data_IF_252859880753
#
_entry.id   IF_252859880753
#
_cell.length_a   1.000
_cell.length_b   1.000
_cell.length_c   1.000
_cell.angle_alpha   90.00
_cell.angle_beta   90.00
_cell.angle_gamma   90.00
#
_symmetry.space_group_name_H-M   'P 1'
#
loop_
_entity.id
_entity.type
_entity.pdbx_description
1 polymer ?
#
# COMPACT_ATOMS: atom_id res chain seq x y z
N UNK A 1 -51.03 28.63 -29.91
CA UNK A 1 -50.06 29.87 -30.48
C UNK A 1 -49.53 30.24 -28.74
N UNK A 2 -48.53 29.97 -28.18
CA UNK A 2 -47.19 30.57 -28.96
C UNK A 2 -46.25 29.38 -29.25
N UNK A 3 -45.52 28.80 -30.05
CA UNK A 3 -44.03 28.50 -29.52
C UNK A 3 -42.81 29.69 -29.73
N UNK A 4 -42.11 29.54 -28.78
CA UNK A 4 -40.77 30.63 -28.85
C UNK A 4 -39.71 29.29 -28.11
N UNK A 5 -38.64 29.39 -28.64
CA UNK A 5 -36.88 29.52 -28.76
C UNK A 5 -36.60 27.83 -27.36
N UNK A 6 -36.38 26.56 -28.41
CA UNK A 6 -35.60 26.31 -28.22
C UNK A 6 -34.23 26.20 -29.35
N UNK A 7 -33.26 27.40 -29.20
CA UNK A 7 -32.17 27.81 -30.13
C UNK A 7 -31.07 28.55 -29.04
N UNK A 8 -29.66 28.45 -29.09
CA UNK A 8 -28.76 28.66 -28.40
C UNK A 8 -28.59 28.22 -27.01
N UNK A 9 -27.40 27.55 -27.24
CA UNK A 9 -26.41 27.64 -26.79
C UNK A 9 -25.18 26.13 -27.05
N UNK A 10 -25.10 26.31 -28.39
CA UNK A 10 -23.85 25.22 -28.37
C UNK A 10 -22.57 25.96 -28.32
N UNK A 11 -21.80 25.68 -27.27
CA UNK A 11 -20.50 26.85 -27.03
C UNK A 11 -19.18 25.83 -27.96
N UNK A 12 -18.75 27.21 -28.61
CA UNK A 12 -18.13 26.25 -29.45
C UNK A 12 -16.71 25.70 -29.05
N UNK A 13 -16.77 24.62 -29.57
CA UNK A 13 -15.90 23.56 -29.13
C UNK A 13 -14.11 24.37 -29.09
N UNK A 14 -13.12 23.93 -28.01
CA UNK A 14 -12.07 24.63 -28.23
C UNK A 14 -11.31 24.32 -29.37
N UNK A 15 -10.46 25.24 -30.59
CA UNK A 15 -10.21 25.71 -31.14
C UNK A 15 -9.12 23.98 -31.77
N UNK A 16 -9.42 23.53 -32.06
CA UNK A 16 -8.79 21.91 -32.56
C UNK A 16 -7.64 22.71 -33.40
N UNK A 17 -6.63 22.90 -33.09
CA UNK A 17 -5.37 23.02 -34.19
C UNK A 17 -5.35 21.34 -34.78
N UNK A 18 -4.80 21.61 -36.02
CA UNK A 18 -5.31 19.92 -36.68
C UNK A 18 -3.90 19.33 -36.03
N UNK A 19 -3.47 17.92 -35.87
CA UNK A 19 -2.28 17.70 -35.63
C UNK A 19 -1.47 17.00 -36.07
N UNK A 20 -1.97 17.53 -37.19
CA UNK A 20 -0.76 17.40 -38.53
C UNK A 20 0.24 19.11 -38.77
N UNK A 21 -0.01 20.15 -38.03
CA UNK A 21 0.60 21.72 -38.02
C UNK A 21 1.24 21.38 -36.06
N UNK A 22 1.19 20.41 -35.74
CA UNK A 22 2.08 20.27 -34.57
C UNK A 22 3.92 19.78 -34.78
N UNK A 23 4.97 20.79 -34.21
CA UNK A 23 6.22 20.63 -34.87
C UNK A 23 6.99 19.32 -34.61
N UNK A 24 8.50 19.47 -34.28
CA UNK A 24 9.03 17.91 -34.19
C UNK A 24 8.88 17.88 -32.73
N UNK A 25 8.07 16.37 -32.49
CA UNK A 25 7.94 16.10 -31.20
C UNK A 25 9.54 15.65 -30.15
N UNK A 26 9.80 15.92 -28.70
CA UNK A 26 10.43 15.26 -28.17
C UNK A 26 10.50 13.78 -27.71
N UNK A 27 11.09 12.65 -28.52
CA UNK A 27 10.84 11.73 -28.35
C UNK A 27 10.97 10.90 -26.42
N UNK A 28 10.64 10.10 -25.79
CA UNK A 28 11.21 9.91 -24.58
C UNK A 28 12.31 8.54 -25.02
N UNK A 29 13.75 8.74 -23.93
CA UNK A 29 14.47 8.45 -24.39
C UNK A 29 14.43 6.67 -23.99
N UNK A 30 13.72 6.23 -23.72
CA UNK A 30 13.29 4.73 -23.04
C UNK A 30 12.51 4.21 -23.79
N UNK A 31 11.93 5.06 -24.82
CA UNK A 31 10.55 4.63 -25.47
C UNK A 31 10.60 5.05 -26.63
N UNK A 32 11.48 5.07 -28.09
CA UNK A 32 12.25 5.43 -28.81
C UNK A 32 11.83 4.08 -30.40
N UNK A 33 12.09 2.83 -29.58
CA UNK A 33 11.03 2.14 -30.46
C UNK A 33 9.66 1.40 -30.50
N UNK A 34 8.80 1.28 -32.06
CA UNK A 34 7.51 0.92 -31.84
C UNK A 34 6.78 1.35 -32.87
N UNK A 35 5.29 0.94 -33.16
CA UNK A 35 4.82 1.15 -34.29
C UNK A 35 3.50 2.41 -34.84
N UNK A 36 3.38 3.05 -33.14
CA UNK A 36 2.44 4.06 -32.86
C UNK A 36 3.67 4.87 -31.90
N UNK A 37 3.28 6.76 -31.87
CA UNK A 37 3.87 7.20 -30.85
C UNK A 37 2.78 7.75 -30.48
N UNK A 38 2.42 7.18 -28.72
CA UNK A 38 1.73 7.95 -27.88
C UNK A 38 2.33 9.46 -27.66
N UNK A 39 1.33 10.32 -27.35
CA UNK A 39 1.68 11.58 -27.18
C UNK A 39 1.04 11.98 -25.83
N UNK A 40 2.05 12.56 -24.88
CA UNK A 40 1.57 13.12 -23.35
C UNK A 40 1.20 14.50 -23.15
N UNK A 41 0.45 14.55 -22.83
CA UNK A 41 -0.61 15.98 -22.24
C UNK A 41 0.94 16.66 -22.68
N UNK A 42 1.81 16.97 -22.07
CA UNK A 42 3.33 17.80 -21.54
C UNK A 42 4.05 17.82 -23.55
N UNK A 43 3.56 17.04 -24.45
CA UNK A 43 4.21 16.94 -25.47
C UNK A 43 4.91 15.88 -26.06
N UNK A 44 5.17 15.17 -25.25
CA UNK A 44 6.27 14.31 -25.02
C UNK A 44 5.98 12.76 -25.88
N UNK A 45 6.63 12.59 -26.72
CA UNK A 45 6.15 10.85 -27.85
C UNK A 45 6.91 10.14 -26.68
N UNK A 46 6.63 9.08 -27.04
CA UNK A 46 6.59 7.35 -26.58
C UNK A 46 6.55 6.40 -28.00
N UNK A 47 7.43 6.40 -28.58
CA UNK A 47 7.23 5.21 -29.21
C UNK A 47 6.53 3.68 -28.97
N UNK A 48 5.88 3.22 -29.00
CA UNK A 48 5.91 1.89 -28.60
C UNK A 48 5.00 0.94 -29.60
N UNK A 49 4.59 -0.23 -29.46
CA UNK A 49 4.05 -1.42 -30.01
C UNK A 49 2.44 -1.22 -29.23
N UNK A 50 1.85 -1.02 -30.85
CA UNK A 50 0.43 -0.92 -30.13
C UNK A 50 -0.11 -2.48 -30.13
N UNK A 51 0.13 -3.33 -30.90
CA UNK A 51 -0.46 -4.77 -29.87
C UNK A 51 0.13 -5.03 -28.64
N UNK A 52 0.91 -4.53 -27.91
CA UNK A 52 1.31 -4.93 -26.60
C UNK A 52 0.67 -4.47 -26.10
N UNK A 53 0.11 -3.14 -25.96
CA UNK A 53 -0.82 -2.34 -25.66
C UNK A 53 -2.74 -2.92 -25.56
N UNK A 54 -2.66 -3.43 -26.63
CA UNK A 54 -3.56 -4.40 -27.35
C UNK A 54 -3.88 -5.61 -25.98
N UNK A 55 -3.01 -6.32 -25.51
CA UNK A 55 -3.15 -7.44 -24.81
C UNK A 55 -3.78 -6.73 -23.43
N UNK A 56 -3.53 -5.11 -22.41
CA UNK A 56 -4.02 -4.90 -21.71
C UNK A 56 -4.98 -3.80 -21.95
N UNK A 57 -5.39 -3.75 -22.83
CA UNK A 57 -6.54 -2.92 -23.12
C UNK A 57 -7.03 -2.93 -24.87
N UNK A 58 -8.32 -3.17 -24.73
CA UNK A 58 -9.51 -3.64 -25.65
C UNK A 58 -9.67 -2.08 -26.63
N UNK A 59 -9.08 -0.91 -26.10
CA UNK A 59 -8.86 0.19 -26.87
C UNK A 59 -8.40 0.17 -27.63
N UNK A 60 -6.95 0.08 -27.23
CA UNK A 60 -5.99 -0.17 -27.90
C UNK A 60 -5.97 -1.35 -29.10
N UNK A 61 -6.41 -2.35 -28.51
CA UNK A 61 -6.47 -3.81 -29.53
C UNK A 61 -7.63 -3.56 -30.73
N UNK A 62 -8.27 -2.51 -30.20
CA UNK A 62 -9.06 -2.40 -31.45
C UNK A 62 -8.72 -0.83 -32.64
N UNK A 63 -7.69 -0.47 -32.07
CA UNK A 63 -7.36 0.78 -32.73
C UNK A 63 -5.93 -0.11 -33.80
N UNK A 64 -5.37 -1.21 -32.67
CA UNK A 64 -4.72 -2.04 -33.85
C UNK A 64 -4.95 -2.56 -34.72
N UNK A 65 -6.39 -2.66 -35.08
CA UNK A 65 -7.38 -3.60 -36.46
C UNK A 65 -7.41 -2.27 -37.35
N UNK A 66 -6.64 -1.26 -36.90
CA UNK A 66 -7.55 -0.08 -37.83
C UNK A 66 -6.40 -0.07 -39.01
N UNK A 67 -6.73 0.13 -40.52
CA UNK A 67 -5.81 0.35 -41.37
C UNK A 67 -5.25 1.81 -41.23
N UNK A 68 -3.36 1.52 -41.03
CA UNK A 68 -2.71 2.51 -40.79
C UNK A 68 -2.02 2.54 -42.35
N UNK A 69 -2.05 4.22 -42.53
CA UNK A 69 -1.26 4.65 -43.88
C UNK A 69 0.23 4.68 -43.82
N UNK A 70 0.24 3.95 -44.91
CA UNK A 70 2.36 3.95 -44.59
C UNK A 70 3.06 5.07 -44.13
N UNK A 71 2.46 6.05 -44.34
CA UNK A 71 3.29 7.69 -44.63
C UNK A 71 2.98 8.23 -43.28
N UNK A 72 2.60 7.95 -41.99
CA UNK A 72 2.39 8.32 -40.83
C UNK A 72 2.28 7.64 -39.89
N UNK A 73 4.01 8.38 -39.27
CA UNK A 73 3.59 7.28 -37.88
C UNK A 73 1.88 7.91 -36.92
N UNK A 74 1.34 6.69 -36.74
CA UNK A 74 -0.01 6.75 -36.24
C UNK A 74 0.27 7.48 -34.79
N UNK A 75 -0.04 8.87 -34.66
CA UNK A 75 0.22 9.19 -33.34
C UNK A 75 -1.33 9.44 -32.58
N UNK A 76 -1.17 8.71 -30.90
CA UNK A 76 -2.37 8.92 -30.42
C UNK A 76 -1.74 9.58 -29.10
N UNK A 77 -2.53 11.11 -29.01
CA UNK A 77 -2.93 11.95 -28.12
C UNK A 77 -3.28 11.27 -27.15
N UNK A 78 -2.49 11.30 -25.88
CA UNK A 78 -3.20 11.06 -24.53
C UNK A 78 -3.09 12.39 -23.63
N UNK A 79 -4.27 12.82 -23.64
CA UNK A 79 -4.32 14.57 -23.15
C UNK A 79 -4.71 14.70 -21.76
N UNK A 80 -4.44 13.38 -21.01
CA UNK A 80 -5.02 13.67 -19.69
C UNK A 80 -4.25 13.26 -18.82
N UNK A 81 -2.56 12.81 -19.38
CA UNK A 81 -1.60 12.46 -18.39
C UNK A 81 -0.07 12.70 -19.06
N UNK A 82 0.33 13.40 -18.07
CA UNK A 82 1.68 13.62 -18.17
C UNK A 82 2.86 12.83 -18.35
N UNK A 83 3.91 12.83 -19.20
CA UNK A 83 5.28 12.34 -19.70
C UNK A 83 5.25 11.04 -18.32
N UNK A 84 5.48 11.40 -16.85
CA UNK A 84 5.59 10.53 -16.02
C UNK A 84 4.97 9.91 -15.79
N UNK A 85 3.49 10.14 -15.87
CA UNK A 85 2.28 8.92 -16.31
C UNK A 85 2.20 8.13 -16.87
N UNK A 86 2.32 8.48 -18.53
CA UNK A 86 2.65 7.67 -19.62
C UNK A 86 3.49 6.86 -19.52
N UNK A 87 5.12 7.11 -19.38
CA UNK A 87 6.03 6.55 -18.76
C UNK A 87 5.62 5.28 -17.45
N UNK A 88 5.45 5.65 -16.68
CA UNK A 88 5.06 4.94 -15.50
C UNK A 88 4.07 3.10 -16.09
N UNK A 89 3.08 3.73 -16.71
CA UNK A 89 2.58 2.93 -17.42
C UNK A 89 3.20 2.20 -18.02
N UNK A 90 3.82 2.72 -19.40
CA UNK A 90 4.15 1.72 -20.53
C UNK A 90 5.41 0.99 -19.64
N UNK A 91 6.43 1.33 -18.35
CA UNK A 91 7.50 0.61 -17.46
C UNK A 91 6.56 -0.59 -17.12
N UNK A 92 5.34 -0.64 -16.56
CA UNK A 92 4.41 -1.69 -15.77
C UNK A 92 5.06 -2.99 -17.00
N UNK A 93 4.07 -2.44 -18.19
CA UNK A 93 3.33 -3.12 -19.47
C UNK A 93 4.77 -4.15 -20.03
N UNK A 94 5.99 -3.00 -20.06
CA UNK A 94 7.08 -3.79 -20.54
C UNK A 94 7.72 -4.68 -19.62
N UNK A 95 7.60 -4.47 -17.99
CA UNK A 95 8.11 -5.32 -16.89
C UNK A 95 6.96 -6.66 -17.14
N UNK A 96 6.12 -6.55 -17.04
CA UNK A 96 5.31 -7.72 -17.25
C UNK A 96 5.23 -8.68 -18.44
N UNK A 97 6.16 -8.19 -19.71
CA UNK A 97 6.81 -8.67 -20.75
C UNK A 97 8.00 -9.60 -20.37
N UNK A 98 8.91 -9.04 -19.73
CA UNK A 98 9.89 -9.75 -19.01
C UNK A 98 10.55 -10.62 -17.85
N UNK A 99 10.54 -11.89 -18.32
CA UNK A 99 9.99 -13.01 -17.03
C UNK A 99 11.56 -12.60 -16.57
N UNK A 100 11.31 -12.54 -15.21
CA UNK A 100 12.68 -11.46 -15.04
C UNK A 100 13.09 -12.20 -13.98
N UNK A 101 14.52 -12.80 -13.78
CA UNK A 101 14.99 -13.18 -13.07
C UNK A 101 16.22 -12.53 -12.09
N UNK A 102 16.26 -11.14 -12.52
CA UNK A 102 17.46 -10.20 -11.72
C UNK A 102 17.13 -8.69 -11.84
N UNK A 103 15.83 -8.28 -11.84
CA UNK A 103 15.41 -6.70 -12.03
C UNK A 103 15.31 -6.59 -10.67
N UNK A 104 16.51 -6.17 -9.64
CA UNK A 104 15.99 -5.77 -8.02
C UNK A 104 16.04 -4.04 -7.86
N UNK A 105 17.48 -3.41 -8.79
CA UNK A 105 17.29 -2.00 -8.44
C UNK A 105 16.75 -1.09 -9.13
N UNK A 106 16.63 -1.09 -10.23
CA UNK A 106 16.11 -0.23 -11.13
C UNK A 106 14.56 0.26 -11.04
N UNK A 107 13.72 -0.78 -10.78
CA UNK A 107 12.39 -0.99 -10.46
C UNK A 107 11.98 0.10 -9.40
N UNK A 108 12.28 -0.17 -8.32
CA UNK A 108 11.79 0.49 -7.37
C UNK A 108 12.09 1.98 -7.52
N UNK A 109 12.56 2.38 -7.92
CA UNK A 109 12.65 3.95 -8.17
C UNK A 109 11.01 4.52 -9.33
N UNK A 110 11.08 3.74 -9.96
CA UNK A 110 9.69 3.91 -10.91
C UNK A 110 8.33 3.93 -9.81
N UNK A 111 8.33 3.38 -9.10
CA UNK A 111 7.04 2.78 -8.13
C UNK A 111 7.24 3.96 -7.13
N UNK A 112 8.56 4.04 -6.37
CA UNK A 112 8.62 5.56 -5.62
C UNK A 112 7.71 6.58 -6.23
N UNK A 113 7.79 6.68 -7.69
CA UNK A 113 7.23 8.33 -8.60
C UNK A 113 5.87 7.56 -8.65
N UNK A 114 5.24 6.20 -8.50
CA UNK A 114 3.47 6.15 -9.01
C UNK A 114 3.43 7.57 -7.86
N UNK A 115 3.06 8.09 -6.46
CA UNK A 115 1.94 8.62 -5.90
C UNK A 115 2.47 9.98 -6.28
N UNK A 116 3.33 10.62 -7.19
CA UNK A 116 3.25 11.84 -7.42
C UNK A 116 2.10 11.91 -8.89
N UNK A 117 2.15 10.32 -9.66
CA UNK A 117 1.25 10.90 -11.03
C UNK A 117 0.24 9.82 -10.63
N UNK A 118 0.38 9.40 -9.51
CA UNK A 118 -1.49 8.20 -9.03
C UNK A 118 -2.57 8.17 -9.67
N UNK A 119 -3.28 9.85 -9.88
CA UNK A 119 -4.52 10.29 -10.35
C UNK A 119 -4.14 10.02 -11.94
N UNK A 120 -3.11 10.28 -12.49
CA UNK A 120 -2.82 10.10 -13.46
C UNK A 120 -3.08 8.71 -14.05
N UNK A 121 -2.43 8.06 -13.08
CA UNK A 121 -2.48 6.90 -13.95
C UNK A 121 -3.76 5.96 -13.65
N UNK A 122 -4.50 6.55 -12.49
CA UNK A 122 -5.96 5.80 -12.68
C UNK A 122 -6.32 6.56 -13.76
N UNK A 123 -6.91 7.95 -14.09
CA UNK A 123 -7.94 8.45 -15.43
C UNK A 123 -7.27 7.70 -16.62
N UNK A 124 -5.83 7.20 -16.30
CA UNK A 124 -5.21 6.32 -18.12
C UNK A 124 -6.18 5.28 -17.83
N UNK A 125 -5.97 4.50 -16.73
CA UNK A 125 -6.69 3.11 -16.81
C UNK A 125 -8.48 3.22 -17.30
N UNK A 126 -8.92 4.08 -16.67
CA UNK A 126 -10.33 4.34 -16.79
C UNK A 126 -10.67 4.15 -18.32
N UNK A 127 -9.88 5.73 -18.83
CA UNK A 127 -10.08 6.42 -20.21
C UNK A 127 -9.43 5.13 -21.03
N UNK A 128 -8.28 4.28 -20.84
CA UNK A 128 -7.88 3.14 -21.71
C UNK A 128 -8.99 1.59 -21.43
N UNK A 129 -9.67 1.54 -20.36
CA UNK A 129 -10.19 0.23 -20.14
C UNK A 129 -8.88 -0.68 -19.84
N UNK A 130 -7.91 -0.34 -19.00
CA UNK A 130 -6.81 -1.37 -18.99
C UNK A 130 -6.91 -1.97 -17.74
N UNK A 131 -7.73 -2.20 -16.82
CA UNK A 131 -8.40 -3.05 -15.77
C UNK A 131 -7.02 -4.13 -15.22
N UNK A 132 -6.66 -4.70 -16.02
CA UNK A 132 -5.76 -6.12 -16.00
C UNK A 132 -4.52 -4.96 -15.95
N UNK A 133 -4.46 -3.99 -16.08
CA UNK A 133 -2.96 -3.16 -15.70
C UNK A 133 -2.71 -2.84 -14.06
N UNK A 134 -4.07 -2.48 -13.56
CA UNK A 134 -4.23 -2.75 -12.14
C UNK A 134 -3.49 -3.84 -11.15
N UNK A 135 -4.02 -5.13 -11.80
CA UNK A 135 -3.66 -6.40 -11.24
C UNK A 135 -1.67 -6.35 -11.45
N UNK A 136 -1.40 -6.01 -12.23
CA UNK A 136 0.06 -5.95 -12.39
C UNK A 136 0.73 -5.07 -11.76
N UNK A 137 -0.22 -4.03 -11.38
CA UNK A 137 0.64 -2.66 -10.79
C UNK A 137 0.47 -3.00 -9.38
N UNK A 138 -0.47 -3.93 -8.78
CA UNK A 138 -0.60 -4.90 -7.78
C UNK A 138 0.33 -5.56 -7.26
N UNK A 139 1.21 -6.37 -8.07
CA UNK A 139 1.74 -7.15 -7.84
C UNK A 139 3.01 -6.83 -7.80
N UNK A 140 3.45 -6.38 -8.96
CA UNK A 140 4.59 -5.52 -8.80
C UNK A 140 5.01 -4.50 -7.83
N UNK A 141 3.88 -3.87 -7.27
CA UNK A 141 3.94 -3.23 -6.16
C UNK A 141 4.26 -4.33 -4.71
N UNK A 142 4.02 -5.64 -4.64
CA UNK A 142 4.17 -6.54 -3.65
C UNK A 142 5.45 -6.64 -3.64
N UNK A 143 5.91 -7.57 -4.97
CA UNK A 143 7.55 -7.55 -4.94
C UNK A 143 8.41 -6.86 -5.05
N UNK A 144 8.15 -5.47 -5.06
CA UNK A 144 9.13 -4.49 -4.49
C UNK A 144 8.91 -3.24 -3.59
N UNK A 145 7.62 -4.33 -2.46
CA UNK A 145 7.83 -3.29 -1.63
C UNK A 145 7.31 -1.95 -1.22
N UNK A 146 6.50 -1.63 -2.34
CA UNK A 146 6.17 0.00 -2.68
C UNK A 146 5.01 0.49 -1.53
N UNK A 147 5.13 1.62 -1.51
CA UNK A 147 4.27 2.66 -0.17
C UNK A 147 2.91 1.70 -0.19
N UNK A 148 2.70 1.16 1.05
CA UNK A 148 1.06 0.54 1.29
C UNK A 148 0.10 1.41 1.12
N UNK A 149 0.47 2.95 1.46
CA UNK A 149 -0.91 3.80 0.96
C UNK A 149 -1.20 3.90 -0.24
N UNK A 150 -0.34 3.93 -1.07
CA UNK A 150 -0.70 3.75 -2.64
C UNK A 150 -1.39 3.10 -3.00
N UNK A 151 -0.66 1.81 -3.01
CA UNK A 151 -1.54 0.72 -2.94
C UNK A 151 -2.70 0.22 -2.20
N UNK A 152 -2.94 0.77 -1.58
CA UNK A 152 -4.50 0.60 -0.70
C UNK A 152 -5.42 1.51 -1.24
N UNK A 153 -4.69 2.61 -1.55
CA UNK A 153 -5.73 3.53 -2.77
C UNK A 153 -6.31 2.94 -4.08
N UNK A 154 -4.95 1.91 -4.24
CA UNK A 154 -5.44 1.85 -5.57
C UNK A 154 -6.16 0.63 -5.65
N UNK A 155 -6.40 0.05 -4.79
CA UNK A 155 -7.42 -1.56 -4.51
C UNK A 155 -8.44 -1.36 -4.12
N UNK A 156 -8.61 0.33 -3.65
CA UNK A 156 -10.20 0.84 -3.33
C UNK A 156 -10.65 1.54 -4.40
N UNK A 157 -9.94 2.27 -5.31
CA UNK A 157 -10.48 2.95 -6.22
C UNK A 157 -10.95 2.21 -7.32
N UNK A 158 -9.98 1.17 -7.94
CA UNK A 158 -10.14 -0.03 -8.62
C UNK A 158 -11.16 -1.04 -8.36
N UNK A 159 -11.06 -1.21 -7.34
CA UNK A 159 -11.98 -2.50 -6.59
C UNK A 159 -11.42 -3.69 -6.70
N UNK A 160 -10.21 -4.00 -7.20
CA UNK A 160 -9.11 -4.82 -7.65
C UNK A 160 -7.96 -5.28 -6.69
N UNK A 161 -7.97 -6.73 -6.24
CA UNK A 161 -6.85 -6.80 -5.40
C UNK A 161 -7.60 -7.16 -3.43
N UNK A 162 -6.46 -7.67 -2.76
CA UNK A 162 -7.03 -7.59 -1.40
C UNK A 162 -7.10 -6.01 -0.51
N UNK A 163 -8.48 -5.53 -0.35
CA UNK A 163 -8.70 -4.30 -0.05
C UNK A 163 -7.70 -4.72 1.95
N UNK A 164 -8.33 -5.94 2.74
CA UNK A 164 -8.10 -5.94 3.65
C UNK A 164 -6.07 -6.04 4.49
N UNK A 165 -5.44 -6.63 3.32
CA UNK A 165 -4.24 -6.53 3.11
C UNK A 165 -3.40 -5.41 3.29
N UNK A 166 -3.97 -4.52 2.29
CA UNK A 166 -2.96 -3.64 1.87
C UNK A 166 -3.62 -2.25 3.31
N UNK A 167 -4.84 -2.38 3.68
CA UNK A 167 -4.84 -1.64 5.07
C UNK A 167 -4.68 -2.33 6.07
N UNK A 168 -4.15 -3.31 6.34
CA UNK A 168 -3.24 -4.06 7.39
C UNK A 168 -1.97 -3.13 6.81
N UNK A 169 -1.47 -2.95 5.94
CA UNK A 169 -0.34 -2.49 5.79
C UNK A 169 -0.14 -1.02 6.33
N UNK A 170 -1.15 -0.20 6.09
CA UNK A 170 -1.15 0.88 5.89
C UNK A 170 -1.03 1.30 7.70
N UNK A 171 -1.16 0.61 8.55
CA UNK A 171 -1.90 0.86 9.93
C UNK A 171 -0.03 0.78 10.46
N UNK A 172 0.86 0.49 10.14
CA UNK A 172 1.98 0.76 10.49
C UNK A 172 3.11 1.52 10.04
N UNK A 173 2.08 2.85 9.26
CA UNK A 173 2.89 3.79 8.83
C UNK A 173 2.73 5.02 9.42
N UNK A 174 4.13 5.81 9.59
CA UNK A 174 3.95 7.00 10.47
C UNK A 174 2.76 7.84 9.87
N UNK A 175 2.66 8.76 11.01
CA UNK A 175 1.09 9.49 10.90
C UNK A 175 1.50 10.84 9.28
N UNK A 176 2.88 11.54 9.01
CA UNK A 176 3.13 11.85 8.39
C UNK A 176 2.72 11.46 6.76
N UNK A 177 3.02 10.02 6.58
CA UNK A 177 2.79 9.40 5.32
C UNK A 177 1.65 8.65 5.49
N UNK A 178 0.63 9.07 6.50
CA UNK A 178 -0.91 8.83 6.36
C UNK A 178 -1.53 10.30 5.87
N UNK A 179 -0.89 11.06 5.67
CA UNK A 179 -1.26 12.33 5.29
C UNK A 179 -0.53 12.31 3.81
N UNK A 180 -0.40 11.95 3.18
CA UNK A 180 0.51 11.52 1.40
C UNK A 180 -0.52 12.29 0.59
N UNK A 181 0.05 12.35 -0.59
CA UNK A 181 -1.02 12.39 -1.71
C UNK A 181 -1.79 11.10 -2.10
N UNK A 182 -1.59 9.97 -1.77
CA UNK A 182 -2.31 8.60 -1.86
C UNK A 182 -3.76 8.87 -0.80
N UNK A 183 -3.64 9.33 0.39
CA UNK A 183 -4.54 9.68 1.56
C UNK A 183 -5.42 10.37 1.14
N UNK A 184 -4.80 11.65 0.65
CA UNK A 184 -6.07 12.83 0.25
C UNK A 184 -6.90 12.54 -0.66
N UNK A 185 -6.42 11.94 -1.90
CA UNK A 185 -6.94 11.08 -3.06
C UNK A 185 -7.68 10.15 -2.52
N UNK A 186 -7.89 9.40 -1.82
CA UNK A 186 -8.86 7.99 -1.11
C UNK A 186 -9.91 8.73 -0.38
N UNK A 187 -9.58 10.14 0.22
CA UNK A 187 -10.98 10.61 1.29
C UNK A 187 -11.51 11.63 -0.20
N UNK A 188 -10.69 11.79 -1.00
CA UNK A 188 -11.74 12.70 -2.66
C UNK A 188 -12.80 11.62 -2.92
N UNK A 189 -11.81 10.38 -3.30
CA UNK A 189 -12.68 9.83 -4.55
C UNK A 189 -13.18 8.15 -3.44
N UNK A 190 -12.96 8.05 -2.01
CA UNK A 190 -13.30 6.81 -1.59
C UNK A 190 -13.41 7.30 0.05
N UNK A 191 -14.43 8.19 0.61
CA UNK A 191 -14.24 8.82 2.03
C UNK A 191 -14.77 7.95 2.80
N UNK A 192 -15.49 6.82 2.26
CA UNK A 192 -16.12 5.76 3.37
C UNK A 192 -14.99 4.81 3.85
N UNK A 193 -13.97 4.11 2.61
CA UNK A 193 -12.46 3.62 2.93
C UNK A 193 -11.17 4.56 3.79
N UNK A 194 -11.76 5.58 3.46
CA UNK A 194 -10.67 6.58 4.33
C UNK A 194 -11.00 6.13 5.78
N UNK A 195 -12.32 6.53 5.65
CA UNK A 195 -12.98 6.59 7.47
C UNK A 195 -12.57 5.12 8.11
N UNK A 196 -13.46 3.82 6.94
CA UNK A 196 -12.63 2.77 7.12
C UNK A 196 -11.54 2.03 7.69
N UNK A 197 -10.55 2.70 7.02
CA UNK A 197 -9.10 3.13 7.64
C UNK A 197 -8.88 3.19 8.81
N UNK A 198 -9.18 4.45 8.96
CA UNK A 198 -9.39 5.69 10.14
C UNK A 198 -9.61 4.75 11.42
N UNK A 199 -10.87 4.07 11.18
CA UNK A 199 -11.28 3.23 12.52
C UNK A 199 -10.34 2.41 12.66
N UNK A 200 -9.91 1.59 11.53
CA UNK A 200 -8.90 0.38 11.70
C UNK A 200 -7.62 0.81 12.79
N UNK A 201 -7.13 2.16 12.20
CA UNK A 201 -6.46 2.62 13.06
C UNK A 201 -5.94 3.02 14.31
N UNK A 202 -7.78 3.16 14.73
CA UNK A 202 -7.71 3.76 16.13
C UNK A 202 -7.81 2.27 16.78
N UNK A 203 -8.75 1.17 16.27
CA UNK A 203 -8.47 -0.32 16.92
C UNK A 203 -7.23 -0.66 17.20
N UNK A 204 -6.51 -0.64 16.16
CA UNK A 204 -5.01 -1.17 16.26
C UNK A 204 -4.18 -0.52 17.71
N UNK A 205 -4.42 1.03 17.40
CA UNK A 205 -3.82 1.55 18.38
C UNK A 205 -4.54 1.22 20.13
N UNK A 206 -5.27 0.84 19.84
CA UNK A 206 -6.15 0.27 21.35
C UNK A 206 -5.30 -0.59 21.49
N UNK A 207 -5.43 -1.71 20.60
CA UNK A 207 -4.71 -3.12 21.08
C UNK A 207 -3.58 -3.36 21.35
N UNK A 208 -2.39 -2.01 20.72
CA UNK A 208 -1.31 -1.83 21.52
C UNK A 208 -1.19 -1.29 22.52
N UNK A 209 -2.06 -0.41 22.91
CA UNK A 209 -1.88 0.22 24.00
C UNK A 209 -2.09 -0.81 25.51
N UNK A 210 -3.19 -1.65 25.28
CA UNK A 210 -3.73 -2.89 25.69
C UNK A 210 -2.46 -3.87 26.08
N UNK A 211 -2.01 -3.81 24.86
CA UNK A 211 -0.85 -5.25 24.90
C UNK A 211 -0.06 -4.42 26.04
N UNK A 212 0.59 -3.49 25.70
CA UNK A 212 1.75 -2.56 26.56
C UNK A 212 1.09 -2.66 28.17
N UNK A 213 -0.03 -2.08 28.40
CA UNK A 213 -0.48 -2.06 29.52
C UNK A 213 -0.35 -3.94 30.36
N UNK A 214 -1.31 -4.88 29.75
CA UNK A 214 -1.34 -5.76 30.52
C UNK A 214 0.24 -6.56 30.54
N UNK A 215 1.05 -6.62 29.14
CA UNK A 215 2.41 -6.50 29.92
C UNK A 215 3.24 -6.34 31.15
N UNK A 216 2.82 -5.13 30.98
CA UNK A 216 3.11 -4.63 32.51
C UNK A 216 2.79 -4.80 34.05
N UNK A 217 1.66 -4.69 33.51
CA UNK A 217 0.70 -5.46 34.86
C UNK A 217 1.18 -6.67 35.08
N UNK A 218 1.04 -7.80 34.00
CA UNK A 218 1.12 -9.19 34.63
C UNK A 218 2.20 -9.71 35.74
N UNK A 219 1.58 -10.49 36.75
CA UNK A 219 2.55 -11.03 37.68
C UNK A 219 3.40 -11.88 37.56
N UNK A 220 3.16 -12.94 36.49
CA UNK A 220 3.81 -14.21 36.09
C UNK A 220 5.50 -13.84 36.09
N UNK A 221 6.19 -12.73 35.90
CA UNK A 221 7.74 -12.11 36.19
C UNK A 221 7.99 -11.58 37.76
N UNK A 222 7.00 -11.05 38.87
CA UNK A 222 7.13 -11.16 39.48
C UNK A 222 8.39 -11.87 40.50
N UNK A 223 8.08 -12.98 40.56
CA UNK A 223 9.01 -14.04 41.52
C UNK A 223 10.41 -14.35 40.42
N UNK A 224 10.89 -13.16 39.11
CA UNK A 224 12.21 -12.66 38.77
C UNK A 224 13.13 -12.75 40.37
N UNK A 225 12.70 -11.34 40.88
CA UNK A 225 13.77 -11.05 42.50
C UNK A 225 13.85 -12.23 43.03
N UNK A 226 12.79 -13.51 43.30
CA UNK A 226 12.80 -14.59 44.44
C UNK A 226 13.60 -15.72 43.98
N UNK A 227 13.40 -15.67 42.11
CA UNK A 227 13.53 -17.11 41.73
C UNK A 227 15.07 -17.55 41.28
N UNK A 228 15.68 -15.91 41.37
CA UNK A 228 17.06 -15.73 40.32
C UNK A 228 17.81 -15.39 41.86
N UNK A 229 17.05 -14.68 42.99
CA UNK A 229 18.17 -14.79 44.03
C UNK A 229 19.17 -15.31 44.61
N UNK A 230 18.87 -16.75 44.37
CA UNK A 230 19.32 -17.39 45.19
C UNK A 230 20.60 -17.94 43.75
N UNK A 231 20.22 -17.74 42.79
CA UNK A 231 21.21 -18.12 41.86
C UNK A 231 21.34 -17.14 40.70
N UNK A 232 22.11 -15.67 40.98
CA UNK A 232 21.71 -14.72 40.36
C UNK A 232 22.23 -14.87 38.73
N UNK A 233 21.53 -15.05 38.06
CA UNK A 233 21.96 -14.34 36.51
C UNK A 233 22.61 -13.19 35.74
N UNK A 234 22.64 -12.88 34.57
CA UNK A 234 23.82 -11.72 34.31
C UNK A 234 22.40 -11.05 34.45
N UNK A 235 21.54 -11.30 33.77
CA UNK A 235 19.60 -10.20 33.64
C UNK A 235 19.65 -10.00 35.12
N UNK A 236 19.73 -10.67 36.14
CA UNK A 236 19.35 -10.40 37.55
C UNK A 236 20.13 -8.88 38.24
N UNK A 237 21.45 -9.51 37.92
CA UNK A 237 22.69 -8.46 38.41
C UNK A 237 21.96 -6.78 37.68
N UNK A 238 21.96 -7.45 35.91
CA UNK A 238 21.88 -6.02 35.52
C UNK A 238 20.51 -5.05 35.97
N UNK A 239 19.58 -5.87 36.36
CA UNK A 239 18.49 -4.95 36.66
C UNK A 239 18.11 -4.97 38.24
N UNK A 240 18.95 -5.39 38.98
CA UNK A 240 18.87 -5.71 40.17
C UNK A 240 17.68 -6.32 40.83
N UNK A 241 17.38 -7.46 40.09
CA UNK A 241 16.33 -7.72 40.81
C UNK A 241 15.06 -7.30 39.83
N UNK A 242 14.70 -5.96 39.54
CA UNK A 242 13.60 -5.47 39.13
C UNK A 242 13.07 -6.36 38.18
N UNK A 243 11.92 -6.91 38.28
CA UNK A 243 11.27 -7.23 37.20
C UNK A 243 10.88 -5.88 36.36
N UNK A 244 10.23 -4.95 37.01
CA UNK A 244 9.67 -3.54 36.06
C UNK A 244 10.33 -3.04 35.47
N UNK A 245 11.69 -3.01 35.75
CA UNK A 245 13.06 -2.45 34.52
C UNK A 245 13.56 -3.72 33.62
N UNK A 246 13.17 -4.64 34.00
CA UNK A 246 13.18 -5.25 32.89
C UNK A 246 12.17 -5.56 31.89
N UNK A 247 10.76 -5.79 32.01
CA UNK A 247 9.99 -5.72 31.55
C UNK A 247 10.11 -4.56 30.46
N UNK A 248 9.91 -3.22 31.20
CA UNK A 248 10.32 -2.28 30.77
C UNK A 248 10.99 -1.99 29.01
N UNK A 249 12.46 -2.50 29.94
CA UNK A 249 13.73 -2.67 29.11
C UNK A 249 13.03 -3.27 27.54
N UNK A 250 12.63 -4.64 27.98
CA UNK A 250 12.01 -5.64 26.65
C UNK A 250 10.94 -5.06 25.78
N UNK A 251 10.17 -4.30 26.90
CA UNK A 251 9.23 -3.68 25.66
C UNK A 251 9.41 -2.55 24.78
N UNK A 252 10.71 -2.06 25.20
CA UNK A 252 10.82 -0.76 23.93
C UNK A 252 11.47 -1.57 23.20
N UNK A 253 11.66 -2.87 22.91
CA UNK A 253 12.72 -3.88 21.63
C UNK A 253 11.00 -4.36 21.39
N UNK A 254 10.00 -4.76 22.02
CA UNK A 254 9.33 -5.29 21.56
C UNK A 254 8.16 -4.35 20.37
N UNK A 255 8.30 -3.26 20.66
CA UNK A 255 7.18 -2.09 20.35
C UNK A 255 7.58 -1.84 18.44
N UNK A 256 8.85 -1.84 18.37
CA UNK A 256 8.97 -1.72 16.66
C UNK A 256 8.72 -2.75 15.73
N UNK A 257 8.54 -3.89 16.23
CA UNK A 257 7.56 -5.36 16.40
C UNK A 257 6.43 -4.94 16.32
N UNK A 258 5.73 -5.13 17.26
CA UNK A 258 4.23 -4.55 17.04
C UNK A 258 3.67 -3.52 16.53
N UNK A 259 4.38 -2.96 16.20
CA UNK A 259 3.77 -1.84 15.18
C UNK A 259 3.83 -2.30 13.48
N UNK A 260 4.90 -3.04 13.76
CA UNK A 260 5.66 -3.68 12.01
C UNK A 260 4.01 -4.93 12.13
N UNK A 261 3.96 -5.25 13.33
CA UNK A 261 3.07 -6.69 13.20
C UNK A 261 1.10 -7.25 12.83
N UNK A 262 0.87 -6.23 12.20
CA UNK A 262 -0.57 -6.09 12.16
C UNK A 262 -0.78 -7.16 11.21
N UNK A 263 -0.05 -7.41 9.96
CA UNK A 263 -0.40 -8.10 8.92
C UNK A 263 -0.30 -9.85 8.98
N UNK A 264 0.59 -10.43 9.92
CA UNK A 264 0.39 -12.06 10.44
C UNK A 264 0.29 -12.12 12.27
N UNK A 265 -0.47 -12.22 12.58
CA UNK A 265 -0.30 -12.23 14.25
C UNK A 265 0.47 -13.53 14.30
N UNK A 266 0.52 -14.81 14.12
CA UNK A 266 1.30 -15.70 13.93
C UNK A 266 2.58 -15.65 13.52
N UNK A 267 3.37 -14.57 12.61
CA UNK A 267 4.39 -14.19 12.54
C UNK A 267 5.32 -13.14 13.53
N UNK A 268 4.58 -12.29 13.69
CA UNK A 268 4.68 -11.56 14.87
C UNK A 268 5.07 -12.36 15.95
N UNK A 269 4.05 -13.66 16.57
CA UNK A 269 4.45 -14.60 17.70
C UNK A 269 5.73 -15.26 17.48
N UNK A 270 6.73 -15.25 16.53
CA UNK A 270 8.14 -15.90 16.35
C UNK A 270 8.79 -14.30 16.25
N UNK A 271 9.04 -13.65 16.05
CA UNK A 271 9.10 -12.38 16.51
C UNK A 271 9.57 -11.51 17.69
N UNK A 272 8.32 -11.85 18.64
CA UNK A 272 8.40 -11.18 19.78
C UNK A 272 9.23 -12.67 20.55
N UNK A 273 9.59 -13.93 20.35
CA UNK A 273 10.13 -14.90 20.85
C UNK A 273 11.87 -14.23 20.46
N UNK A 274 11.80 -14.11 19.09
CA UNK A 274 13.38 -13.34 19.07
C UNK A 274 13.73 -12.24 19.67
N UNK A 275 13.15 -11.36 19.52
CA UNK A 275 13.22 -9.73 20.10
C UNK A 275 13.42 -10.20 21.59
N UNK A 276 12.62 -11.40 22.28
CA UNK A 276 12.96 -11.34 23.95
C UNK A 276 14.62 -12.47 23.86
N UNK A 277 14.75 -13.26 22.85
CA UNK A 277 16.01 -14.05 22.96
C UNK A 277 17.34 -13.73 22.50
N UNK A 278 17.10 -12.21 21.88
CA UNK A 278 18.14 -11.61 21.82
C UNK A 278 18.43 -10.80 22.59
N UNK A 279 17.40 -10.17 23.26
CA UNK A 279 17.77 -8.69 24.41
C UNK A 279 18.03 -9.57 25.62
N UNK A 280 17.64 -10.61 25.79
CA UNK A 280 17.66 -10.97 27.11
C UNK A 280 19.16 -12.23 27.69
N UNK A 281 20.04 -11.74 27.79
CA UNK A 281 20.90 -12.97 28.19
C UNK A 281 21.17 -13.90 28.96
N UNK A 282 20.00 -14.11 29.49
CA UNK A 282 20.13 -15.11 30.21
C UNK A 282 18.88 -16.36 29.68
N UNK A 283 19.05 -17.51 29.36
CA UNK A 283 18.11 -18.09 28.46
C UNK A 283 16.54 -18.53 28.88
N UNK A 284 16.73 -18.39 30.22
CA UNK A 284 15.57 -19.49 31.39
C UNK A 284 14.64 -17.75 31.60
N UNK A 285 15.03 -16.58 31.91
CA UNK A 285 14.92 -14.96 31.69
C UNK A 285 14.18 -14.90 30.15
N UNK A 286 15.15 -15.23 28.99
CA UNK A 286 14.19 -14.81 27.61
C UNK A 286 13.40 -15.70 27.82
N UNK A 287 13.04 -16.68 27.83
CA UNK A 287 12.11 -17.92 27.80
C UNK A 287 11.07 -17.18 28.13
N UNK A 288 10.91 -16.78 29.75
CA UNK A 288 10.26 -16.26 30.68
C UNK A 288 8.70 -14.66 29.65
N UNK A 289 10.25 -14.00 29.55
CA UNK A 289 10.00 -12.64 28.75
C UNK A 289 9.14 -13.22 27.39
N UNK A 290 9.29 -14.38 26.56
CA UNK A 290 8.99 -14.62 25.62
C UNK A 290 7.83 -15.44 25.94
N UNK A 291 7.27 -16.24 26.49
CA UNK A 291 6.27 -16.73 27.08
C UNK A 291 4.73 -15.90 27.69
N UNK A 292 5.15 -14.77 28.09
CA UNK A 292 4.63 -13.47 28.95
C UNK A 292 4.38 -12.58 27.33
N UNK A 293 5.05 -12.45 26.47
CA UNK A 293 4.74 -11.33 25.09
C UNK A 293 3.71 -12.51 24.49
N UNK A 294 4.18 -13.63 24.15
CA UNK A 294 3.26 -14.74 23.25
C UNK A 294 1.93 -14.33 23.85
N UNK A 295 1.60 -14.61 25.74
CA UNK A 295 0.36 -15.36 25.86
C UNK A 295 -0.31 -13.26 26.21
N UNK A 296 0.51 -12.39 26.52
CA UNK A 296 -0.35 -11.14 26.03
C UNK A 296 -0.74 -10.59 24.86
N UNK A 297 -0.23 -11.12 23.33
CA UNK A 297 -0.06 -10.73 22.26
C UNK A 297 -1.51 -11.66 21.77
N UNK A 298 -1.44 -12.97 22.37
CA UNK A 298 -2.42 -13.78 22.00
C UNK A 298 -3.72 -13.23 23.16
N UNK A 299 -3.72 -12.72 23.97
CA UNK A 299 -4.92 -11.93 24.89
C UNK A 299 -5.49 -10.75 23.92
N UNK A 300 -4.43 -9.50 23.75
CA UNK A 300 -4.94 -8.39 23.05
C UNK A 300 -4.82 -8.57 21.92
N UNK A 301 -4.44 -9.39 20.79
CA UNK A 301 -4.77 -9.40 19.14
C UNK A 301 -5.58 -10.11 18.96
N UNK A 302 -6.31 -11.71 19.52
CA UNK A 302 -7.18 -12.37 18.89
C UNK A 302 -8.91 -12.40 19.68
N UNK A 303 -9.82 -12.37 18.48
CA UNK A 303 -9.64 -12.34 16.67
C UNK A 303 -9.23 -11.01 17.10
N UNK A 304 -8.46 -10.71 15.52
CA UNK A 304 -8.03 -8.77 14.99
C UNK A 304 -8.86 -8.17 15.46
N UNK A 305 -9.26 -7.09 16.40
CA UNK A 305 -10.47 -6.31 16.34
C UNK A 305 -10.41 -5.63 14.99
N UNK A 306 -9.40 -5.56 13.70
CA UNK A 306 -9.09 -4.02 13.23
C UNK A 306 -9.01 -5.00 11.75
N UNK A 307 -10.81 -5.19 11.49
CA UNK A 307 -10.92 -5.86 10.28
C UNK A 307 -11.81 -4.33 9.63
N UNK A 308 -11.79 -4.42 8.41
CA UNK A 308 -11.94 -2.92 7.57
C UNK A 308 -13.69 -3.05 7.53
N UNK A 309 -14.26 -4.04 7.65
CA UNK A 309 -15.80 -4.44 7.31
C UNK A 309 -15.87 -5.41 8.41
N UNK A 310 -16.15 -5.40 9.61
CA UNK A 310 -16.47 -6.56 10.25
C UNK A 310 -17.97 -7.10 9.97
N UNK A 311 -17.89 -7.97 9.46
CA UNK A 311 -19.21 -8.95 8.87
C UNK A 311 -20.20 -9.18 10.29
N UNK A 312 -19.94 -9.13 11.13
CA UNK A 312 -21.00 -9.31 12.11
C UNK A 312 -20.94 -8.49 13.34
N UNK A 313 -22.36 -8.42 13.66
CA UNK A 313 -22.59 -7.29 14.94
C UNK A 313 -22.18 -8.00 16.20
N UNK A 314 -22.07 -9.33 15.67
CA UNK A 314 -21.54 -9.60 17.43
C UNK A 314 -20.14 -9.93 17.95
N UNK A 315 -19.35 -9.57 16.78
CA UNK A 315 -17.64 -9.37 17.16
C UNK A 315 -17.63 -8.22 17.64
N UNK A 316 -18.40 -6.94 17.50
CA UNK A 316 -18.03 -5.83 18.26
C UNK A 316 -18.68 -5.70 19.38
N UNK A 317 -19.58 -6.33 19.68
CA UNK A 317 -20.78 -6.68 20.96
C UNK A 317 -19.23 -7.63 22.08
N UNK A 318 -18.90 -8.35 21.17
CA UNK A 318 -17.94 -9.43 21.99
C UNK A 318 -16.45 -8.74 22.68
N UNK A 319 -15.76 -7.92 21.55
CA UNK A 319 -15.04 -6.85 22.04
C UNK A 319 -15.41 -6.06 23.03
N UNK A 320 -16.42 -5.10 23.05
CA UNK A 320 -16.96 -4.62 24.26
C UNK A 320 -16.50 -5.27 25.05
N UNK A 321 -17.37 -6.38 25.19
CA UNK A 321 -17.64 -7.41 26.41
C UNK A 321 -16.33 -7.65 27.19
N UNK A 322 -15.62 -7.91 26.46
CA UNK A 322 -14.25 -8.76 27.05
C UNK A 322 -13.47 -7.26 27.58
N UNK A 323 -13.25 -5.90 27.07
CA UNK A 323 -12.79 -4.78 27.70
C UNK A 323 -13.40 -4.38 28.94
N UNK A 324 -14.48 -5.51 29.25
CA UNK A 324 -15.49 -5.28 30.83
C UNK A 324 -14.90 -5.78 31.83
N UNK A 325 -14.18 -7.42 31.31
CA UNK A 325 -13.72 -8.57 32.56
C UNK A 325 -12.40 -8.28 32.53
#
# INVERSE_FOLDING_TARGET
MTASNLSDELQPLPNRKSLDEQGPISLHPDFNQGDVILQSADGVGFCYDIATLGKYSPVFRDLSTLPHSQRSSCRIPILDASSKAVAFMLHVVQHSQEECADAHSSDRASLDKLEDVLEEVLEMIDTFNMDSLTELILEWGRQVDAPPGVMYCLVCLTGVGDKQYWATRCLGLPEEEQRGPAFKLLKRYSPEDSVALGRMGIMWRAAVDEFERSFMADEEISHFGSKCADQPCTVYQTFDGDSGQLKWHILRELMPVILGAPLDPEEARLDLVLVCNNNVACRKCARRMSSLAQHTWKLTMAPPPWILHPTHPSLVSEIKARRRT
#
